data_IF_342448046381
#
_entry.id   IF_342448046381
#
_cell.length_a   1.000
_cell.length_b   1.000
_cell.length_c   1.000
_cell.angle_alpha   90.00
_cell.angle_beta   90.00
_cell.angle_gamma   90.00
#
_symmetry.space_group_name_H-M   'P 1'
#
loop_
_entity.id
_entity.type
_entity.pdbx_description
1 polymer ?
#
# COMPACT_ATOMS: atom_id res chain seq x y z
N UNK A 1 -1.10 61.93 -12.32
CA UNK A 1 0.19 61.48 -10.99
C UNK A 1 0.58 60.22 -11.02
N UNK A 2 0.95 59.56 -11.89
CA UNK A 2 1.63 58.28 -12.10
C UNK A 2 3.05 58.20 -12.21
N UNK A 3 3.84 59.43 -12.79
CA UNK A 3 5.14 59.70 -13.62
C UNK A 3 6.26 59.24 -12.43
N UNK A 4 5.95 59.47 -10.86
CA UNK A 4 7.12 59.15 -9.80
C UNK A 4 7.60 57.88 -9.63
N UNK A 5 6.46 57.19 -10.09
CA UNK A 5 6.56 55.73 -9.63
C UNK A 5 7.41 54.68 -10.82
N UNK A 6 7.23 55.57 -12.29
CA UNK A 6 7.47 55.07 -13.47
C UNK A 6 8.78 55.13 -13.76
N UNK A 7 9.29 56.46 -13.36
CA UNK A 7 10.62 57.14 -13.38
C UNK A 7 11.68 55.95 -12.21
N UNK A 8 11.05 56.46 -11.36
CA UNK A 8 11.81 55.27 -10.30
C UNK A 8 12.07 53.89 -10.76
N UNK A 9 11.23 53.25 -11.40
CA UNK A 9 11.44 51.91 -11.96
C UNK A 9 12.46 51.66 -13.54
N UNK A 10 12.05 52.88 -13.77
CA UNK A 10 13.18 53.09 -15.21
C UNK A 10 14.79 53.33 -14.62
N UNK A 11 14.88 53.62 -13.79
CA UNK A 11 16.13 53.74 -13.17
C UNK A 11 17.00 52.21 -12.95
N UNK A 12 15.98 51.27 -12.10
CA UNK A 12 16.23 50.15 -11.80
C UNK A 12 16.54 49.32 -13.37
N UNK A 13 16.01 50.08 -14.80
CA UNK A 13 16.16 48.82 -15.77
C UNK A 13 17.77 49.51 -16.75
N UNK A 14 18.91 48.94 -15.76
CA UNK A 14 20.22 49.50 -16.46
C UNK A 14 20.32 47.65 -17.03
N UNK A 15 21.20 47.85 -18.04
CA UNK A 15 21.43 46.61 -19.05
C UNK A 15 22.10 45.55 -18.14
N UNK A 16 22.78 45.77 -17.07
CA UNK A 16 22.99 44.90 -15.96
C UNK A 16 22.11 44.16 -15.14
N UNK A 17 21.47 44.82 -15.07
CA UNK A 17 19.75 44.61 -14.11
C UNK A 17 19.02 43.53 -14.99
N UNK A 18 18.79 44.38 -15.95
CA UNK A 18 18.55 43.53 -16.87
C UNK A 18 18.54 41.81 -16.99
N UNK A 19 19.94 42.08 -17.29
CA UNK A 19 20.91 40.92 -17.17
C UNK A 19 21.18 39.60 -16.62
N UNK A 20 20.56 40.54 -15.36
CA UNK A 20 20.94 39.50 -14.17
C UNK A 20 19.29 39.28 -14.09
N UNK A 21 18.25 40.14 -14.02
CA UNK A 21 16.65 39.21 -14.46
C UNK A 21 16.14 38.30 -15.29
N UNK A 22 17.61 37.79 -16.27
CA UNK A 22 17.21 36.86 -17.20
C UNK A 22 17.88 36.06 -16.81
N UNK A 23 19.02 35.97 -16.37
CA UNK A 23 19.36 34.95 -15.75
C UNK A 23 18.67 34.28 -14.54
N UNK A 24 18.25 35.20 -13.61
CA UNK A 24 17.00 34.64 -12.75
C UNK A 24 15.78 33.73 -13.40
N UNK A 25 15.22 34.18 -14.74
CA UNK A 25 14.37 33.85 -14.51
C UNK A 25 14.45 32.77 -15.48
N UNK A 26 15.65 32.42 -16.31
CA UNK A 26 16.11 31.14 -16.49
C UNK A 26 16.59 29.97 -16.11
N UNK A 27 16.90 30.44 -14.43
CA UNK A 27 17.08 29.53 -13.37
C UNK A 27 15.53 28.85 -12.72
N UNK A 28 14.69 30.36 -12.43
CA UNK A 28 13.12 29.67 -12.29
C UNK A 28 13.02 28.72 -13.62
N UNK A 29 12.50 29.15 -14.34
CA UNK A 29 11.87 28.46 -15.58
C UNK A 29 13.01 26.61 -15.72
N UNK A 30 14.38 26.66 -15.19
CA UNK A 30 14.79 25.68 -15.32
C UNK A 30 14.03 24.88 -13.80
N UNK A 31 13.68 25.32 -12.89
CA UNK A 31 13.37 24.76 -11.75
C UNK A 31 12.22 24.26 -11.84
N UNK A 32 11.33 24.99 -12.46
CA UNK A 32 9.63 24.62 -12.81
C UNK A 32 9.44 23.56 -13.67
N UNK A 33 10.37 24.20 -14.99
CA UNK A 33 10.72 22.68 -15.75
C UNK A 33 10.61 21.78 -15.23
N UNK A 34 12.38 21.43 -14.76
CA UNK A 34 12.53 19.73 -13.99
C UNK A 34 11.64 19.03 -13.08
N UNK A 35 10.94 20.45 -12.10
CA UNK A 35 9.95 19.92 -11.15
C UNK A 35 8.79 19.16 -11.93
N UNK A 36 8.19 19.94 -13.02
CA UNK A 36 7.06 19.29 -13.75
C UNK A 36 7.46 18.40 -14.56
N UNK A 37 8.66 17.98 -14.83
CA UNK A 37 9.22 16.43 -15.43
C UNK A 37 9.39 15.49 -14.56
N UNK A 38 10.06 15.79 -13.84
CA UNK A 38 10.21 14.94 -12.43
C UNK A 38 8.42 14.56 -12.04
N UNK A 39 7.49 15.14 -11.99
CA UNK A 39 6.06 14.80 -11.89
C UNK A 39 5.32 14.34 -12.52
N UNK A 40 5.66 14.46 -14.24
CA UNK A 40 4.91 13.52 -15.04
C UNK A 40 5.97 12.29 -15.29
N UNK A 41 6.58 12.38 -14.72
CA UNK A 41 7.77 10.82 -14.92
C UNK A 41 7.01 9.76 -13.86
N UNK A 42 6.85 10.65 -12.39
CA UNK A 42 5.85 9.43 -11.40
C UNK A 42 4.76 9.61 -11.62
N UNK A 43 3.73 10.48 -12.57
CA UNK A 43 2.78 9.51 -13.18
C UNK A 43 2.50 8.90 -14.60
N UNK A 44 3.51 8.75 -15.09
CA UNK A 44 3.85 7.78 -16.24
C UNK A 44 3.99 6.38 -15.35
N UNK A 45 4.94 6.32 -14.17
CA UNK A 45 5.76 4.70 -13.78
C UNK A 45 3.96 4.22 -12.88
N UNK A 46 3.33 4.79 -12.24
CA UNK A 46 1.82 4.78 -11.41
C UNK A 46 1.06 4.13 -12.92
N UNK A 47 0.78 5.43 -13.82
CA UNK A 47 -0.26 4.79 -15.04
C UNK A 47 0.20 3.05 -15.26
N UNK A 48 1.65 3.01 -15.21
CA UNK A 48 2.12 1.52 -16.11
C UNK A 48 1.63 0.17 -15.15
N UNK A 49 1.93 0.91 -13.36
CA UNK A 49 1.55 -0.04 -12.75
C UNK A 49 -0.34 -0.32 -12.70
N UNK A 50 -0.53 0.90 -12.43
CA UNK A 50 -2.19 0.71 -12.87
C UNK A 50 -2.59 -0.01 -13.45
N UNK A 51 -2.04 0.06 -14.99
CA UNK A 51 -2.39 -1.23 -15.80
C UNK A 51 -2.53 -2.46 -15.53
N UNK A 52 -1.58 -2.54 -14.98
CA UNK A 52 -1.43 -4.14 -14.04
C UNK A 52 -2.55 -4.53 -13.01
N UNK A 53 -2.28 -4.05 -12.46
CA UNK A 53 -3.65 -3.45 -11.52
C UNK A 53 -5.31 -4.12 -12.30
N UNK A 54 -5.28 -3.31 -13.18
CA UNK A 54 -6.71 -3.33 -14.18
C UNK A 54 -7.02 -4.70 -14.81
N UNK A 55 -5.37 -4.91 -15.37
CA UNK A 55 -5.33 -6.75 -15.95
C UNK A 55 -5.78 -7.31 -15.04
N UNK A 56 -5.27 -7.67 -13.60
CA UNK A 56 -5.65 -8.34 -12.33
C UNK A 56 -7.24 -8.43 -11.90
N UNK A 57 -7.77 -7.30 -11.92
CA UNK A 57 -9.43 -7.43 -11.67
C UNK A 57 -10.17 -7.49 -12.57
N UNK A 58 -9.76 -7.45 -14.17
CA UNK A 58 -10.18 -8.17 -15.06
C UNK A 58 -10.30 -9.36 -15.22
N UNK A 59 -8.77 -10.32 -14.82
CA UNK A 59 -8.76 -11.98 -14.60
C UNK A 59 -9.35 -12.48 -13.89
N UNK A 60 -9.35 -11.55 -12.80
CA UNK A 60 -10.21 -12.42 -11.50
C UNK A 60 -11.86 -12.08 -11.07
N UNK A 61 -12.17 -11.17 -12.08
CA UNK A 61 -13.78 -11.00 -12.19
C UNK A 61 -14.18 -12.19 -13.58
N UNK A 62 -13.30 -12.19 -14.39
CA UNK A 62 -13.39 -13.08 -15.44
C UNK A 62 -13.36 -14.94 -15.23
N UNK A 63 -12.25 -15.09 -14.47
CA UNK A 63 -11.54 -16.26 -13.77
C UNK A 63 -12.48 -16.71 -12.76
N UNK A 64 -13.38 -16.70 -12.73
CA UNK A 64 -14.33 -16.93 -11.21
C UNK A 64 -15.19 -18.09 -11.45
N UNK A 65 -14.41 -19.30 -12.20
CA UNK A 65 -15.03 -20.54 -11.79
C UNK A 65 -15.41 -21.12 -10.71
N UNK A 66 -16.52 -21.57 -10.36
CA UNK A 66 -17.36 -21.45 -9.04
C UNK A 66 -16.81 -22.93 -8.75
N UNK A 67 -16.37 -23.63 -8.04
CA UNK A 67 -15.85 -25.23 -8.09
C UNK A 67 -17.05 -25.74 -6.96
N UNK A 68 -17.64 -26.91 -7.20
CA UNK A 68 -18.48 -27.39 -6.63
C UNK A 68 -19.07 -27.70 -5.67
N UNK A 69 -18.03 -26.71 -4.87
CA UNK A 69 -18.03 -26.98 -3.47
C UNK A 69 -17.79 -25.63 -2.87
N UNK A 70 -18.54 -24.52 -3.62
CA UNK A 70 -18.56 -22.97 -3.31
C UNK A 70 -17.14 -22.24 -2.78
N UNK A 71 -16.12 -23.03 -3.22
CA UNK A 71 -14.55 -22.69 -2.91
C UNK A 71 -14.22 -22.02 -4.09
N UNK A 72 -13.72 -21.03 -4.29
CA UNK A 72 -12.81 -20.14 -5.13
C UNK A 72 -11.39 -20.83 -5.18
N UNK A 73 -11.21 -21.85 -6.19
CA UNK A 73 -9.87 -22.22 -6.63
C UNK A 73 -9.27 -21.55 -7.42
N UNK A 74 -8.29 -20.33 -6.71
CA UNK A 74 -7.35 -19.43 -7.60
C UNK A 74 -6.11 -20.07 -8.17
N UNK A 75 -6.16 -20.25 -9.23
CA UNK A 75 -5.33 -20.73 -10.03
C UNK A 75 -4.01 -20.29 -9.70
N UNK A 76 -3.08 -20.85 -9.90
CA UNK A 76 -1.53 -20.49 -9.34
C UNK A 76 -1.10 -19.46 -9.96
N UNK A 77 -1.58 -19.25 -11.66
CA UNK A 77 -1.32 -18.36 -12.57
C UNK A 77 -2.02 -17.06 -11.85
N UNK A 78 -3.10 -16.81 -11.09
CA UNK A 78 -3.85 -15.64 -10.61
C UNK A 78 -3.10 -15.13 -9.16
N UNK A 79 -2.69 -16.13 -8.39
CA UNK A 79 -2.10 -16.10 -6.98
C UNK A 79 -0.55 -15.29 -7.37
N UNK A 80 0.10 -15.51 -8.45
CA UNK A 80 1.24 -15.34 -9.52
C UNK A 80 1.02 -13.69 -9.85
N UNK A 81 0.34 -13.04 -10.25
CA UNK A 81 -0.43 -12.04 -10.76
C UNK A 81 -1.00 -11.02 -9.41
N UNK A 82 -1.33 -11.81 -8.74
CA UNK A 82 -1.60 -11.13 -7.12
C UNK A 82 -0.30 -10.31 -6.36
N UNK A 83 0.69 -11.27 -6.02
CA UNK A 83 1.69 -11.58 -6.11
C UNK A 83 2.44 -10.22 -6.38
N UNK A 84 2.86 -10.27 -8.00
CA UNK A 84 3.56 -9.31 -8.98
C UNK A 84 2.82 -8.22 -8.91
N UNK A 85 1.24 -7.88 -8.72
CA UNK A 85 0.53 -6.71 -8.92
C UNK A 85 1.17 -6.17 -7.39
N UNK A 86 1.11 -6.88 -6.42
CA UNK A 86 1.17 -6.40 -4.93
C UNK A 86 2.30 -6.09 -4.60
N UNK A 87 3.94 -6.29 -5.03
CA UNK A 87 4.98 -6.03 -4.83
C UNK A 87 4.63 -4.81 -5.84
N UNK A 88 4.53 -4.71 -6.79
CA UNK A 88 4.45 -3.15 -7.98
C UNK A 88 3.50 -2.11 -7.41
N UNK A 89 2.43 -1.83 -6.92
CA UNK A 89 1.69 -1.28 -6.42
C UNK A 89 2.49 -0.98 -5.09
N UNK A 90 3.29 -1.91 -3.93
CA UNK A 90 3.86 -1.15 -2.76
C UNK A 90 4.98 -0.37 -3.11
N UNK A 91 5.43 -0.63 -4.04
CA UNK A 91 6.99 0.69 -4.34
C UNK A 91 6.60 1.63 -5.50
N UNK A 92 6.23 1.74 -6.27
CA UNK A 92 5.46 2.45 -6.90
C UNK A 92 3.74 3.36 -7.06
N UNK A 93 2.56 2.49 -6.50
CA UNK A 93 1.59 3.25 -6.12
C UNK A 93 1.44 3.74 -5.19
N UNK A 94 0.37 4.49 -4.81
CA UNK A 94 -0.10 5.45 -3.96
C UNK A 94 -0.51 4.17 -2.69
N UNK A 95 -0.49 5.28 -1.39
CA UNK A 95 -0.65 4.33 -0.33
C UNK A 95 -2.27 4.13 -0.08
N UNK A 96 -2.59 5.12 -0.77
CA UNK A 96 -4.37 4.62 -1.01
C UNK A 96 -4.49 3.75 -1.55
N UNK A 97 -3.99 3.80 -2.86
CA UNK A 97 -4.47 2.29 -4.01
C UNK A 97 -4.21 1.23 -2.86
N UNK A 98 -2.52 1.16 -2.55
CA UNK A 98 -2.24 -0.30 -2.27
C UNK A 98 -3.32 -0.54 -0.60
N UNK A 99 -3.59 0.36 -0.21
CA UNK A 99 -4.51 -0.02 0.91
C UNK A 99 -5.81 -0.89 0.40
N UNK A 100 -6.33 -0.19 -0.89
CA UNK A 100 -7.91 -0.10 -1.48
C UNK A 100 -7.53 -1.81 -2.28
N UNK A 101 -6.24 -1.76 -2.24
CA UNK A 101 -5.80 -2.91 -3.37
C UNK A 101 -5.67 -4.51 -2.27
N UNK A 102 -5.24 -4.09 -0.94
CA UNK A 102 -4.89 -5.44 0.01
C UNK A 102 -6.81 -6.01 0.64
N UNK A 103 -7.18 -4.56 0.87
CA UNK A 103 -8.82 -4.96 0.81
C UNK A 103 -9.44 -5.74 0.13
N UNK A 104 -9.26 -4.78 -1.01
CA UNK A 104 -9.25 -6.45 -2.35
C UNK A 104 -9.01 -7.59 -2.56
N UNK A 105 -7.83 -7.58 -2.14
CA UNK A 105 -7.55 -9.01 -2.02
C UNK A 105 -7.41 -9.58 -0.85
N UNK A 106 -7.85 -9.56 0.29
CA UNK A 106 -8.41 -10.03 1.38
C UNK A 106 -10.05 -10.09 1.07
N UNK A 107 -11.28 -9.25 1.07
CA UNK A 107 -12.45 -9.98 0.45
C UNK A 107 -12.23 -11.07 -0.72
N UNK A 108 -11.49 -11.01 -1.81
CA UNK A 108 -11.36 -11.91 -2.40
C UNK A 108 -10.99 -13.43 -2.09
N UNK A 109 -10.21 -13.29 -1.39
CA UNK A 109 -9.21 -14.21 -0.76
C UNK A 109 -9.08 -15.51 0.91
N UNK A 110 -9.87 -14.05 1.47
CA UNK A 110 -9.67 -14.70 3.07
C UNK A 110 -11.56 -15.12 3.26
N UNK A 111 -11.31 -16.53 3.64
CA UNK A 111 -11.75 -17.02 4.41
C UNK A 111 -13.15 -16.69 5.04
N UNK A 112 -12.33 -16.50 6.07
CA UNK A 112 -13.10 -15.54 7.25
C UNK A 112 -14.19 -14.24 7.37
N UNK A 113 -13.70 -13.63 5.93
CA UNK A 113 -14.49 -12.74 5.44
C UNK A 113 -15.60 -13.19 4.94
N UNK A 114 -15.92 -14.07 3.95
CA UNK A 114 -16.81 -14.72 3.67
C UNK A 114 -17.51 -15.27 4.63
N UNK A 115 -17.44 -15.50 5.66
CA UNK A 115 -18.09 -15.67 6.94
C UNK A 115 -18.65 -14.99 7.65
N UNK A 116 -18.48 -13.34 7.31
CA UNK A 116 -18.78 -12.53 8.34
C UNK A 116 -20.29 -11.82 8.18
N UNK A 117 -21.27 -11.64 8.81
CA UNK A 117 -22.72 -11.26 8.42
C UNK A 117 -22.91 -10.25 7.14
N UNK A 118 -22.04 -9.29 7.34
CA UNK A 118 -22.31 -8.20 6.54
C UNK A 118 -21.70 -8.77 4.93
N UNK A 119 -21.35 -9.76 4.61
CA UNK A 119 -20.84 -10.32 3.24
C UNK A 119 -21.11 -10.21 2.76
N UNK A 120 -21.25 -9.70 1.30
CA UNK A 120 -21.93 -10.06 -0.20
C UNK A 120 -20.87 -10.54 -1.14
N UNK A 121 -20.97 -11.37 -1.87
CA UNK A 121 -20.23 -11.66 -3.28
C UNK A 121 -20.12 -9.98 -3.82
N UNK A 122 -21.71 -9.59 -4.31
CA UNK A 122 -21.49 -8.50 -5.22
C UNK A 122 -20.74 -6.96 -4.61
N UNK A 123 -20.27 -7.14 -3.51
CA UNK A 123 -19.41 -6.19 -2.64
C UNK A 123 -17.78 -6.19 -3.24
N UNK A 124 -17.20 -6.92 -4.03
CA UNK A 124 -15.82 -7.08 -4.47
C UNK A 124 -15.81 -6.11 -5.40
N UNK A 125 -17.19 -6.48 -6.52
CA UNK A 125 -16.87 -5.06 -7.75
C UNK A 125 -17.28 -3.58 -7.13
N UNK A 126 -17.78 -3.40 -5.94
CA UNK A 126 -17.92 -1.75 -5.21
C UNK A 126 -16.81 -1.64 -4.86
N UNK A 127 -16.00 -2.46 -4.49
CA UNK A 127 -14.60 -2.23 -4.37
C UNK A 127 -13.48 -2.08 -5.31
N UNK A 128 -13.37 -2.74 -6.39
CA UNK A 128 -13.14 -2.59 -7.62
C UNK A 128 -13.52 -0.87 -8.18
N UNK A 129 -14.65 -0.97 -8.21
CA UNK A 129 -15.39 0.57 -8.22
C UNK A 129 -14.21 1.92 -7.65
N UNK A 130 -14.01 1.61 -6.52
CA UNK A 130 -13.27 2.49 -5.60
C UNK A 130 -12.06 2.88 -5.76
N UNK A 131 -11.45 1.46 -6.40
CA UNK A 131 -9.74 1.68 -6.96
C UNK A 131 -10.13 2.52 -8.31
N UNK A 132 -10.76 2.01 -9.29
CA UNK A 132 -11.05 2.82 -10.53
C UNK A 132 -11.45 4.73 -10.18
N UNK A 133 -11.91 4.67 -9.29
CA UNK A 133 -12.29 6.08 -8.78
C UNK A 133 -10.59 6.91 -8.00
N UNK A 134 -9.97 6.03 -7.83
CA UNK A 134 -9.02 6.65 -6.92
C UNK A 134 -7.54 6.50 -7.81
N UNK A 135 -7.31 5.45 -9.53
CA UNK A 135 -6.75 5.41 -9.98
C UNK A 135 -6.78 7.04 -10.96
N UNK A 136 -8.21 6.81 -11.64
CA UNK A 136 -8.56 8.45 -12.53
C UNK A 136 -8.50 9.67 -11.66
N UNK A 137 -8.36 9.74 -10.29
CA UNK A 137 -7.77 11.05 -9.31
C UNK A 137 -6.70 11.42 -9.75
N UNK A 138 -5.60 10.20 -9.72
CA UNK A 138 -4.24 9.88 -9.51
C UNK A 138 -3.58 9.65 -11.01
N UNK A 139 -4.07 9.60 -12.24
CA UNK A 139 -3.38 9.35 -13.47
C UNK A 139 -4.48 9.57 -14.13
N UNK A 140 -5.78 10.29 -14.54
CA UNK A 140 -6.45 10.64 -15.55
C UNK A 140 -6.63 12.06 -15.40
N UNK A 141 -7.71 13.03 -15.04
CA UNK A 141 -8.19 14.54 -15.23
C UNK A 141 -8.25 14.79 -13.49
N UNK A 142 -8.15 16.19 -13.70
CA UNK A 142 -7.93 16.99 -12.38
C UNK A 142 -8.74 16.67 -11.03
N UNK A 143 -8.42 16.92 -10.30
CA UNK A 143 -9.42 16.80 -8.82
C UNK A 143 -11.22 16.96 -8.48
N UNK A 144 -11.23 17.95 -9.52
CA UNK A 144 -12.38 18.41 -9.04
C UNK A 144 -13.05 17.87 -10.85
N UNK A 145 -12.44 16.73 -11.39
CA UNK A 145 -13.41 16.02 -11.95
C UNK A 145 -13.80 14.60 -11.72
N UNK A 146 -14.53 14.50 -10.85
CA UNK A 146 -14.69 13.03 -10.30
C UNK A 146 -15.88 12.48 -10.63
N UNK A 147 -15.67 11.39 -10.79
CA UNK A 147 -17.01 10.34 -11.70
C UNK A 147 -17.40 9.43 -10.01
N UNK A 148 -18.65 9.48 -10.12
CA UNK A 148 -19.45 8.56 -9.53
C UNK A 148 -18.54 6.82 -9.37
N UNK A 149 -18.29 6.46 -8.02
CA UNK A 149 -18.04 5.14 -8.20
C UNK A 149 -18.80 4.01 -9.26
N UNK A 150 -20.33 4.34 -9.15
CA UNK A 150 -21.22 3.40 -10.27
C UNK A 150 -21.02 3.84 -11.70
N UNK A 151 -20.61 5.23 -11.71
CA UNK A 151 -20.30 5.53 -13.07
C UNK A 151 -19.01 4.81 -13.71
N UNK A 152 -17.78 4.92 -12.47
CA UNK A 152 -16.68 3.75 -12.79
C UNK A 152 -16.46 2.37 -13.26
N UNK A 153 -18.14 1.83 -12.59
CA UNK A 153 -18.14 0.53 -12.70
C UNK A 153 -18.65 -0.03 -13.95
N UNK A 154 -19.69 1.37 -14.83
CA UNK A 154 -19.87 1.04 -16.44
C UNK A 154 -19.38 0.42 -17.29
N UNK A 155 -17.86 0.66 -17.09
CA UNK A 155 -16.91 0.29 -17.68
C UNK A 155 -17.07 -1.50 -17.84
N UNK A 156 -17.19 -1.63 -16.75
CA UNK A 156 -17.31 -3.53 -15.97
C UNK A 156 -18.26 -4.44 -16.31
N UNK A 157 -19.44 -3.22 -15.93
CA UNK A 157 -20.73 -4.10 -16.09
C UNK A 157 -22.00 -3.28 -16.18
N UNK A 158 -22.42 -3.83 -17.39
CA UNK A 158 -23.73 -2.72 -18.67
C UNK A 158 -24.86 -2.48 -17.38
N UNK A 159 -25.28 -1.42 -17.60
CA UNK A 159 -26.61 -0.91 -16.91
C UNK A 159 -26.76 -0.10 -15.68
N UNK A 160 -25.09 0.00 -15.31
CA UNK A 160 -25.23 0.65 -13.68
C UNK A 160 -24.96 2.13 -13.49
N UNK A 161 -24.61 2.86 -14.65
CA UNK A 161 -24.30 4.03 -14.03
C UNK A 161 -25.07 4.87 -13.69
N UNK A 162 -26.69 4.59 -14.62
CA UNK A 162 -27.82 5.59 -14.39
C UNK A 162 -29.34 4.74 -14.07
N UNK A 163 -28.74 3.21 -13.43
CA UNK A 163 -29.86 3.02 -12.76
C UNK A 163 -29.99 3.25 -11.02
N UNK A 164 -31.28 3.66 -10.78
CA UNK A 164 -31.22 4.09 -9.28
C UNK A 164 -30.98 3.05 -8.38
N UNK A 165 -31.59 1.59 -8.78
CA UNK A 165 -31.16 0.15 -7.76
C UNK A 165 -30.01 -0.39 -8.23
N UNK A 166 -28.93 0.21 -8.75
CA UNK A 166 -27.38 -0.28 -8.65
C UNK A 166 -27.17 1.07 -7.69
N UNK A 167 -27.16 2.33 -7.74
CA UNK A 167 -27.15 3.57 -6.91
C UNK A 167 -27.53 2.88 -5.04
N UNK A 168 -28.37 2.46 -5.27
CA UNK A 168 -28.94 1.81 -3.73
C UNK A 168 -27.92 0.88 -2.95
N UNK A 169 -27.51 -0.02 -4.25
CA UNK A 169 -26.86 -0.98 -3.89
C UNK A 169 -25.20 -1.19 -3.83
N UNK A 170 -24.49 0.59 -4.59
CA UNK A 170 -23.95 1.30 -4.22
C UNK A 170 -23.47 1.16 -2.81
N UNK A 171 -24.51 2.18 -1.69
CA UNK A 171 -24.66 2.69 -1.02
C UNK A 171 -24.80 1.68 -0.09
N UNK A 172 -25.58 0.32 0.10
CA UNK A 172 -25.80 -0.48 0.94
C UNK A 172 -23.73 -1.47 0.97
N UNK A 173 -23.62 -1.55 -0.35
CA UNK A 173 -22.12 -2.30 -0.37
C UNK A 173 -21.53 -1.51 0.37
N UNK A 174 -21.66 -0.22 0.31
CA UNK A 174 -20.34 0.71 1.26
C UNK A 174 -20.26 0.33 2.45
N UNK A 175 -21.87 0.59 2.93
CA UNK A 175 -22.53 0.30 4.50
C UNK A 175 -21.32 -1.55 5.03
N UNK A 176 -22.06 -1.88 4.24
CA UNK A 176 -21.54 -3.18 4.89
C UNK A 176 -19.55 -3.32 4.92
N UNK A 177 -19.19 -2.74 3.70
CA UNK A 177 -17.21 -2.75 3.34
C UNK A 177 -17.39 -2.46 5.22
N UNK A 178 -17.77 -0.95 5.50
CA UNK A 178 -16.99 -0.80 6.89
C UNK A 178 -17.64 -1.24 7.82
N UNK A 179 -18.79 -2.36 7.75
CA UNK A 179 -19.07 -3.11 8.72
C UNK A 179 -18.55 -3.99 8.74
N UNK A 180 -17.78 -4.77 7.91
CA UNK A 180 -16.58 -5.86 7.30
C UNK A 180 -15.14 -5.18 8.29
N UNK A 181 -14.82 -4.19 7.85
CA UNK A 181 -13.71 -3.56 8.61
C UNK A 181 -13.75 -3.74 10.16
N UNK A 182 -15.09 -3.50 10.74
CA UNK A 182 -14.92 -3.05 12.15
C UNK A 182 -15.23 -5.10 12.62
N UNK A 183 -15.86 -5.37 12.20
CA UNK A 183 -15.66 -6.76 12.61
C UNK A 183 -14.42 -7.37 12.53
N UNK A 184 -13.44 -7.65 11.50
CA UNK A 184 -12.29 -7.84 11.75
C UNK A 184 -11.57 -7.15 12.44
N UNK A 185 -11.56 -5.40 12.58
CA UNK A 185 -10.99 -4.62 14.09
C UNK A 185 -11.50 -5.44 15.10
N UNK A 186 -12.48 -5.62 15.85
CA UNK A 186 -13.10 -6.29 16.61
C UNK A 186 -12.53 -7.95 16.67
N UNK A 187 -12.10 -8.15 15.97
CA UNK A 187 -11.21 -9.87 16.31
C UNK A 187 -10.14 -9.41 16.67
N UNK A 188 -9.45 -8.90 15.65
CA UNK A 188 -7.87 -8.25 16.16
C UNK A 188 -7.75 -8.09 17.69
N UNK A 189 -8.90 -7.28 17.94
CA UNK A 189 -8.96 -6.68 19.23
C UNK A 189 -9.16 -7.90 20.44
N UNK A 190 -9.75 -8.84 20.39
CA UNK A 190 -10.26 -10.18 21.14
C UNK A 190 -8.96 -10.96 20.81
N UNK A 191 -8.14 -11.07 19.86
CA UNK A 191 -7.08 -11.97 19.82
C UNK A 191 -5.66 -11.56 20.59
N UNK A 192 -5.92 -10.34 20.85
CA UNK A 192 -4.99 -9.49 21.88
C UNK A 192 -3.59 -9.07 20.91
N UNK A 193 -4.00 -8.60 19.95
CA UNK A 193 -2.94 -8.45 18.54
C UNK A 193 -1.97 -7.65 18.98
N UNK A 194 -2.15 -6.42 19.91
CA UNK A 194 -1.45 -5.13 20.22
C UNK A 194 -0.55 -5.90 21.44
N UNK A 195 -0.78 -6.58 22.25
CA UNK A 195 -0.45 -6.97 23.39
C UNK A 195 1.10 -8.10 22.64
N UNK A 196 0.16 -8.81 22.05
CA UNK A 196 1.30 -9.75 21.53
C UNK A 196 2.55 -8.75 20.71
N UNK A 197 2.60 -7.87 20.14
CA UNK A 197 2.93 -6.99 19.11
C UNK A 197 4.03 -6.42 20.40
N UNK A 198 3.42 -5.64 20.98
CA UNK A 198 4.34 -5.16 22.50
C UNK A 198 5.10 -6.10 22.84
N UNK A 199 4.50 -7.15 23.23
CA UNK A 199 5.88 -8.20 23.97
C UNK A 199 6.56 -8.49 22.73
N UNK A 200 6.07 -8.98 21.81
CA UNK A 200 6.96 -9.87 20.65
C UNK A 200 8.44 -8.32 20.30
N UNK A 201 7.56 -7.37 20.11
CA UNK A 201 8.83 -6.29 19.86
C UNK A 201 10.18 -6.02 21.16
N UNK A 202 9.27 -5.57 22.20
CA UNK A 202 9.89 -4.94 23.42
C UNK A 202 10.71 -5.88 24.42
N UNK A 203 9.62 -6.51 24.53
CA UNK A 203 10.10 -7.79 26.11
C UNK A 203 10.60 -9.20 25.44
N UNK A 204 10.60 -9.93 24.54
CA UNK A 204 11.06 -11.01 23.38
C UNK A 204 12.39 -10.43 23.29
N UNK A 205 12.70 -10.05 22.81
CA UNK A 205 14.02 -9.17 22.58
C UNK A 205 15.19 -8.60 23.77
N UNK A 206 14.53 -8.40 24.85
CA UNK A 206 15.31 -8.14 26.02
C UNK A 206 15.47 -9.80 26.91
N UNK A 207 14.70 -10.30 26.75
CA UNK A 207 14.74 -11.50 27.11
C UNK A 207 15.89 -12.35 26.37
N UNK A 208 15.78 -12.23 25.00
CA UNK A 208 16.90 -13.00 23.91
C UNK A 208 18.45 -12.15 24.20
N UNK A 209 18.20 -10.93 24.19
CA UNK A 209 19.50 -10.06 24.54
C UNK A 209 20.21 -10.89 25.99
N UNK A 210 19.10 -11.37 26.99
CA UNK A 210 19.67 -11.40 28.00
C UNK A 210 20.72 -12.83 28.31
N UNK A 211 19.71 -13.95 27.55
CA UNK A 211 19.47 -15.59 27.31
C UNK A 211 21.30 -15.42 26.80
N UNK A 212 21.61 -14.35 25.75
CA UNK A 212 22.90 -14.35 24.91
C UNK A 212 24.13 -13.53 25.66
N UNK A 213 23.58 -12.48 26.45
CA UNK A 213 24.86 -11.92 27.37
C UNK A 213 25.15 -13.45 28.51
N UNK A 214 23.89 -14.02 29.37
CA UNK A 214 24.35 -14.97 30.01
C UNK A 214 25.07 -15.77 29.42
N UNK A 215 25.34 -17.15 28.09
CA UNK A 215 26.05 -17.84 28.07
C UNK A 215 27.02 -17.34 27.27
N UNK A 216 27.61 -16.14 27.03
CA UNK A 216 28.93 -15.26 26.82
C UNK A 216 29.87 -15.03 27.79
N UNK A 217 28.67 -14.44 28.98
CA UNK A 217 29.56 -14.05 30.37
C UNK A 217 29.41 -14.87 31.25
N UNK A 218 28.86 -15.66 31.51
CA UNK A 218 28.63 -16.62 32.52
C UNK A 218 29.06 -18.04 32.24
N UNK A 219 28.12 -19.02 30.94
CA UNK A 219 28.34 -20.27 30.86
C UNK A 219 29.49 -20.11 29.84
N UNK A 220 30.10 -19.61 28.87
CA UNK A 220 31.53 -19.78 28.13
C UNK A 220 32.89 -19.89 29.23
N UNK A 221 32.85 -18.56 29.83
CA UNK A 221 33.80 -18.46 30.90
C UNK A 221 34.10 -19.86 31.94
N UNK A 222 32.54 -19.84 32.76
CA UNK A 222 32.49 -21.10 33.39
C UNK A 222 32.88 -22.64 32.94
N UNK A 223 32.99 -22.69 31.91
CA UNK A 223 33.67 -24.27 30.97
C UNK A 223 34.34 -23.78 30.22
N UNK A 224 35.36 -22.62 30.33
CA UNK A 224 36.53 -22.77 29.65
C UNK A 224 37.50 -22.90 31.44
N UNK A 225 36.68 -22.05 32.76
CA UNK A 225 37.19 -22.44 33.82
C UNK A 225 37.27 -24.21 34.50
N UNK A 226 36.40 -24.67 34.14
CA UNK A 226 35.86 -26.02 34.75
C UNK A 226 36.81 -27.09 33.93
N UNK A 227 37.15 -26.70 32.25
CA UNK A 227 37.90 -27.40 31.67
C UNK A 227 39.63 -27.32 32.29
N UNK A 228 39.98 -25.93 32.77
CA UNK A 228 41.61 -25.74 32.81
C UNK A 228 41.35 -26.38 34.56
N UNK A 229 40.68 -26.70 35.24
CA UNK A 229 40.58 -27.15 36.64
C UNK A 229 40.43 -28.66 36.27
N UNK A 230 39.61 -29.28 35.92
CA UNK A 230 39.52 -30.40 35.70
C UNK A 230 39.86 -31.47 34.03
N UNK A 231 41.32 -30.69 33.88
CA UNK A 231 42.34 -31.50 32.77
C UNK A 231 42.63 -32.95 33.24
N UNK A 232 42.97 -32.99 34.49
CA UNK A 232 43.31 -34.28 34.82
C UNK A 232 42.74 -35.54 34.48
N UNK A 233 41.46 -35.29 34.79
CA UNK A 233 39.98 -35.79 34.79
C UNK A 233 39.54 -36.28 33.64
N UNK A 234 39.98 -35.20 32.80
CA UNK A 234 39.48 -35.44 31.32
C UNK A 234 40.27 -36.16 30.12
N UNK A 235 41.32 -35.78 30.49
CA UNK A 235 42.13 -36.60 30.07
C UNK A 235 42.48 -38.44 30.20
N UNK A 236 41.60 -39.00 31.70
CA UNK A 236 41.50 -39.92 32.05
C UNK A 236 40.48 -40.63 31.88
N UNK A 237 39.11 -39.57 30.56
CA UNK A 237 38.10 -40.05 30.34
C UNK A 237 38.01 -40.60 28.78
N UNK A 238 38.92 -40.24 28.13
CA UNK A 238 38.86 -40.33 26.63
C UNK A 238 39.69 -41.91 26.51
N UNK A 239 38.73 -42.29 25.89
CA UNK A 239 39.33 -44.02 25.92
C UNK A 239 40.26 -44.15 24.62
N UNK A 240 41.25 -44.78 24.82
CA UNK A 240 42.30 -44.78 23.77
C UNK A 240 41.79 -45.29 22.44
#
# INVERSE_FOLDING_TARGET
MLEPSLEKISHYITSNNIALLSVIITVLLYIFTRHSEIRYKKYEDKKIQYLKLIELMQKTLACSKIDKSGDSILSDEIRKLFFDTGASLLLYGSKKIYRQYLLFREFSTNSLIKHCKYYKSDIVLFIVADIFKTMRKEVGLSYFNSIGSNEALAFFVNDISSNPIAKEKAIDAMFRIKMVKFELAIIDRTRFIFIKQIYASFIRPIFAGLSILWKYIVVIPFIHIITKLFSKTINKLQPK
#
